data_IF_367567092572
#
_entry.id   IF_367567092572
#
_cell.length_a   1.000
_cell.length_b   1.000
_cell.length_c   1.000
_cell.angle_alpha   90.00
_cell.angle_beta   90.00
_cell.angle_gamma   90.00
#
_symmetry.space_group_name_H-M   'P 1'
#
loop_
_entity.id
_entity.type
_entity.pdbx_description
1 polymer ?
#
# COMPACT_ATOMS: atom_id res chain seq x y z
N UNK A 1 -30.11 -12.70 20.50
CA UNK A 1 -28.95 -13.49 20.58
C UNK A 1 -28.30 -13.14 18.99
N UNK A 2 -26.57 -12.18 19.18
CA UNK A 2 -26.49 -12.21 17.88
C UNK A 2 -24.94 -12.02 17.81
N UNK A 3 -24.19 -12.91 18.80
CA UNK A 3 -22.74 -12.96 18.91
C UNK A 3 -21.73 -13.84 18.48
N UNK A 4 -22.00 -14.39 17.34
CA UNK A 4 -20.74 -15.69 16.85
C UNK A 4 -20.14 -15.51 15.75
N UNK A 5 -20.70 -14.53 15.12
CA UNK A 5 -20.51 -14.23 13.17
C UNK A 5 -19.03 -13.73 13.12
N UNK A 6 -18.40 -12.76 14.36
CA UNK A 6 -17.30 -12.28 13.94
C UNK A 6 -16.42 -12.71 13.93
N UNK A 7 -16.01 -14.31 14.51
CA UNK A 7 -14.93 -15.18 14.70
C UNK A 7 -14.57 -15.77 13.45
N UNK A 8 -15.88 -16.03 12.79
CA UNK A 8 -15.84 -16.78 11.60
C UNK A 8 -15.52 -16.30 10.36
N UNK A 9 -16.04 -14.85 10.63
CA UNK A 9 -15.13 -14.07 9.10
C UNK A 9 -14.12 -13.77 9.52
N UNK A 10 -13.35 -13.73 10.58
CA UNK A 10 -12.23 -13.49 10.54
C UNK A 10 -10.93 -14.62 10.32
N UNK A 11 -11.25 -16.06 10.67
CA UNK A 11 -10.93 -17.48 9.96
C UNK A 11 -11.31 -17.32 8.69
N UNK A 12 -12.15 -16.96 7.97
CA UNK A 12 -12.48 -17.39 6.51
C UNK A 12 -12.01 -16.00 6.16
N UNK A 13 -11.28 -15.12 6.17
CA UNK A 13 -10.24 -14.02 5.84
C UNK A 13 -9.02 -14.63 5.93
N UNK A 14 -8.61 -14.87 6.92
CA UNK A 14 -7.23 -15.53 7.47
C UNK A 14 -6.78 -16.73 6.01
N UNK A 15 -7.75 -17.67 6.04
CA UNK A 15 -7.56 -18.65 5.62
C UNK A 15 -7.58 -18.24 3.87
N UNK A 16 -8.21 -17.29 3.45
CA UNK A 16 -8.19 -16.84 2.09
C UNK A 16 -6.94 -16.07 2.02
N UNK A 17 -6.64 -15.70 2.59
CA UNK A 17 -5.31 -15.09 2.46
C UNK A 17 -3.71 -15.82 2.62
N UNK A 18 -3.83 -17.11 3.27
CA UNK A 18 -3.14 -18.56 3.03
C UNK A 18 -3.44 -18.72 1.84
N UNK A 19 -4.42 -19.32 1.50
CA UNK A 19 -4.77 -19.73 0.11
C UNK A 19 -4.41 -19.04 -1.29
N UNK A 20 -4.30 -17.72 -1.14
CA UNK A 20 -3.82 -17.12 -2.25
C UNK A 20 -2.50 -17.34 -2.38
N UNK A 21 -1.73 -16.89 -1.09
CA UNK A 21 -0.23 -16.90 -0.50
C UNK A 21 0.27 -18.37 -1.36
N UNK A 22 -0.36 -19.43 -0.97
CA UNK A 22 -0.21 -20.51 -1.85
C UNK A 22 -0.49 -20.46 -3.15
N UNK A 23 -1.32 -20.30 -3.50
CA UNK A 23 -1.51 -19.99 -4.97
C UNK A 23 -0.35 -19.24 -6.00
N UNK A 24 0.23 -17.97 -5.25
CA UNK A 24 0.67 -17.42 -6.08
C UNK A 24 1.90 -17.96 -6.25
N UNK A 25 2.40 -18.56 -4.72
CA UNK A 25 3.64 -19.02 -4.99
C UNK A 25 3.80 -20.74 -5.97
N UNK A 26 2.94 -21.16 -6.23
CA UNK A 26 2.66 -22.16 -7.17
C UNK A 26 2.56 -21.65 -8.08
N UNK A 27 1.94 -20.80 -8.51
CA UNK A 27 1.80 -19.39 -9.65
C UNK A 27 3.48 -19.13 -9.98
N UNK A 28 4.55 -18.72 -9.47
CA UNK A 28 5.64 -18.75 -9.45
C UNK A 28 6.56 -19.89 -10.00
N UNK A 29 6.20 -20.93 -9.37
CA UNK A 29 6.93 -22.29 -9.82
C UNK A 29 7.04 -22.67 -11.19
N UNK A 30 5.25 -22.42 -11.85
CA UNK A 30 4.65 -22.60 -13.03
C UNK A 30 5.52 -22.00 -13.72
N UNK A 31 5.49 -20.57 -13.85
CA UNK A 31 5.99 -19.81 -14.81
C UNK A 31 7.73 -20.53 -14.51
N UNK A 32 8.15 -20.33 -13.84
CA UNK A 32 9.60 -20.67 -13.92
C UNK A 32 9.73 -22.44 -15.01
N UNK A 33 8.96 -23.08 -14.65
CA UNK A 33 8.93 -24.38 -15.79
C UNK A 33 8.58 -24.14 -16.74
N UNK A 34 7.34 -23.32 -17.03
CA UNK A 34 7.33 -22.87 -18.73
C UNK A 34 8.28 -22.59 -19.39
N UNK A 35 8.82 -21.83 -18.35
CA UNK A 35 10.44 -20.59 -19.44
C UNK A 35 11.48 -21.87 -19.56
N UNK A 36 11.80 -23.03 -18.91
CA UNK A 36 12.39 -23.94 -19.01
C UNK A 36 12.07 -24.95 -19.90
N UNK A 37 10.72 -25.20 -20.29
CA UNK A 37 10.18 -26.05 -21.20
C UNK A 37 10.42 -25.73 -22.47
N UNK A 38 10.36 -24.20 -22.63
CA UNK A 38 10.72 -23.53 -23.95
C UNK A 38 11.89 -23.31 -23.95
N UNK A 39 12.67 -22.97 -23.42
CA UNK A 39 14.67 -23.00 -23.69
C UNK A 39 15.16 -24.47 -23.94
N UNK A 40 14.43 -25.46 -23.24
CA UNK A 40 14.82 -26.71 -24.04
C UNK A 40 14.18 -27.11 -25.18
N UNK A 41 13.09 -26.78 -25.77
CA UNK A 41 12.58 -27.13 -26.83
C UNK A 41 13.29 -26.05 -28.05
N UNK A 42 13.89 -25.01 -27.81
CA UNK A 42 14.68 -23.68 -28.77
C UNK A 42 15.77 -24.55 -28.77
N UNK A 43 16.61 -24.69 -27.59
CA UNK A 43 17.94 -25.75 -27.92
C UNK A 43 18.04 -26.91 -28.67
N UNK A 44 16.99 -27.77 -28.61
CA UNK A 44 16.89 -28.92 -29.45
C UNK A 44 16.71 -28.66 -30.67
N UNK A 45 15.41 -27.46 -31.17
CA UNK A 45 15.18 -26.59 -32.42
C UNK A 45 16.46 -26.43 -32.78
N UNK A 46 17.51 -25.47 -32.75
CA UNK A 46 18.88 -24.82 -32.92
C UNK A 46 19.70 -25.96 -33.44
N UNK A 47 19.74 -26.85 -32.33
CA UNK A 47 20.52 -28.23 -32.77
C UNK A 47 20.24 -28.90 -34.12
N UNK A 48 18.67 -29.21 -34.38
CA UNK A 48 18.13 -29.62 -35.47
C UNK A 48 18.51 -28.67 -36.25
N UNK A 49 18.23 -27.18 -36.50
CA UNK A 49 18.59 -26.16 -37.49
C UNK A 49 20.62 -26.59 -37.56
N UNK A 50 21.23 -26.54 -37.03
CA UNK A 50 22.32 -26.74 -37.06
C UNK A 50 22.59 -27.99 -38.19
N UNK A 51 22.12 -28.96 -37.85
CA UNK A 51 22.07 -30.60 -38.25
C UNK A 51 21.91 -30.13 -39.63
N UNK A 52 20.49 -29.40 -39.92
CA UNK A 52 19.61 -29.66 -41.25
C UNK A 52 20.52 -28.52 -42.21
N UNK A 53 21.06 -27.37 -41.77
CA UNK A 53 21.85 -26.47 -42.30
C UNK A 53 23.59 -26.81 -42.52
N UNK A 54 23.84 -27.49 -41.61
CA UNK A 54 25.39 -28.06 -42.31
C UNK A 54 25.42 -28.93 -43.52
N UNK A 55 23.79 -29.41 -43.64
CA UNK A 55 23.79 -29.99 -45.49
C UNK A 55 23.18 -29.06 -46.30
N UNK A 56 23.14 -27.75 -46.01
CA UNK A 56 22.44 -26.79 -46.68
C UNK A 56 23.58 -25.68 -46.83
N UNK A 57 24.74 -25.97 -46.60
CA UNK A 57 25.73 -25.22 -47.05
C UNK A 57 26.51 -24.65 -48.24
N UNK A 58 25.75 -25.00 -48.94
CA UNK A 58 25.65 -24.25 -50.58
C UNK A 58 24.47 -23.22 -51.02
N UNK A 59 23.44 -23.09 -49.62
CA UNK A 59 22.35 -22.17 -49.77
C UNK A 59 22.53 -21.05 -49.01
N UNK A 60 23.21 -20.79 -48.31
CA UNK A 60 23.62 -19.95 -47.16
C UNK A 60 24.82 -19.52 -47.30
N UNK A 61 25.22 -17.49 -47.00
CA UNK A 61 26.33 -17.29 -47.20
C UNK A 61 27.15 -18.17 -45.99
N UNK A 62 28.96 -18.25 -46.25
CA UNK A 62 29.90 -18.76 -45.63
C UNK A 62 29.95 -18.16 -44.30
N UNK A 63 29.47 -18.57 -43.12
CA UNK A 63 29.84 -17.74 -41.76
C UNK A 63 28.56 -17.27 -40.96
N UNK A 64 27.42 -17.78 -42.27
CA UNK A 64 25.77 -17.23 -41.11
C UNK A 64 25.53 -17.54 -39.69
N UNK A 65 26.07 -19.25 -39.71
CA UNK A 65 25.70 -19.78 -38.58
C UNK A 65 26.63 -19.32 -36.93
N UNK A 66 27.32 -18.66 -37.14
CA UNK A 66 28.18 -17.90 -36.21
C UNK A 66 26.78 -17.12 -35.62
N UNK A 67 26.82 -15.79 -36.53
CA UNK A 67 25.83 -15.01 -35.77
C UNK A 67 24.52 -15.72 -35.33
N UNK A 68 23.99 -16.95 -35.54
CA UNK A 68 22.95 -17.39 -35.66
C UNK A 68 22.95 -18.06 -33.82
N UNK A 69 24.23 -18.38 -33.48
CA UNK A 69 24.70 -18.69 -32.23
C UNK A 69 24.74 -17.39 -31.27
N UNK A 70 25.27 -16.65 -31.56
CA UNK A 70 25.90 -15.30 -30.95
C UNK A 70 24.52 -14.88 -30.71
N UNK A 71 23.23 -15.01 -31.33
CA UNK A 71 22.14 -13.92 -31.42
C UNK A 71 21.50 -15.23 -29.95
N UNK A 72 21.54 -16.13 -30.39
CA UNK A 72 20.58 -17.38 -29.47
C UNK A 72 21.69 -17.00 -28.18
N UNK A 73 22.89 -17.15 -28.28
CA UNK A 73 23.85 -17.07 -27.13
C UNK A 73 23.07 -15.59 -25.88
N UNK A 74 22.98 -14.56 -26.92
CA UNK A 74 22.56 -13.68 -25.70
C UNK A 74 21.19 -13.45 -25.73
N UNK A 75 19.80 -14.18 -26.07
CA UNK A 75 19.02 -14.28 -25.37
C UNK A 75 19.00 -15.63 -24.74
N UNK A 76 19.93 -16.42 -24.54
CA UNK A 76 19.95 -17.17 -23.46
C UNK A 76 20.32 -16.49 -21.97
N UNK A 77 21.85 -15.68 -21.96
CA UNK A 77 21.96 -14.65 -21.21
C UNK A 77 20.66 -14.04 -20.43
N UNK A 78 20.10 -13.24 -21.83
CA UNK A 78 19.27 -11.77 -20.43
C UNK A 78 17.66 -13.06 -20.41
N UNK A 79 17.58 -14.24 -20.73
CA UNK A 79 16.94 -15.01 -20.57
C UNK A 79 17.43 -15.46 -18.82
N UNK A 80 18.60 -16.05 -18.56
CA UNK A 80 19.30 -16.45 -17.56
C UNK A 80 19.07 -15.40 -16.51
N UNK A 81 19.65 -14.02 -16.28
CA UNK A 81 19.24 -13.38 -15.73
C UNK A 81 17.96 -12.81 -15.39
N UNK A 82 16.92 -12.77 -16.29
CA UNK A 82 15.86 -12.14 -15.94
C UNK A 82 15.06 -13.50 -14.95
N UNK A 83 15.14 -14.72 -15.17
CA UNK A 83 14.69 -15.69 -14.62
C UNK A 83 15.50 -16.15 -13.00
N UNK A 84 16.67 -15.79 -13.15
CA UNK A 84 17.55 -16.15 -11.86
C UNK A 84 17.55 -14.74 -10.79
N UNK A 85 17.53 -13.76 -11.61
CA UNK A 85 17.88 -12.70 -10.84
C UNK A 85 16.70 -11.93 -10.35
N UNK A 86 15.77 -11.58 -11.44
CA UNK A 86 14.27 -10.72 -10.86
C UNK A 86 13.63 -11.63 -10.35
N UNK A 87 13.22 -13.09 -10.22
CA UNK A 87 12.72 -13.66 -9.22
C UNK A 87 13.22 -13.59 -8.10
N UNK A 88 14.64 -13.48 -7.64
CA UNK A 88 15.09 -13.92 -6.63
C UNK A 88 15.15 -12.43 -5.36
N UNK A 89 15.77 -11.57 -6.56
CA UNK A 89 16.25 -10.21 -5.96
C UNK A 89 14.65 -9.30 -5.80
N UNK A 90 13.91 -9.22 -7.16
CA UNK A 90 12.60 -8.41 -6.87
C UNK A 90 11.49 -9.78 -6.53
N UNK A 91 11.59 -10.51 -5.87
CA UNK A 91 10.26 -11.45 -5.89
C UNK A 91 9.59 -11.21 -4.35
N UNK A 92 8.66 -11.92 -3.92
CA UNK A 92 7.72 -11.15 -3.18
C UNK A 92 8.25 -10.60 -1.70
N UNK A 93 9.45 -10.95 -1.45
CA UNK A 93 10.06 -10.57 0.16
C UNK A 93 10.59 -9.12 -0.07
N UNK A 94 11.02 -8.96 -1.19
CA UNK A 94 11.24 -7.39 -1.34
C UNK A 94 10.33 -6.31 -1.10
N UNK A 95 8.97 -6.90 -2.05
CA UNK A 95 7.83 -5.77 -1.98
C UNK A 95 7.18 -6.36 -0.67
N UNK A 96 7.14 -7.44 0.08
CA UNK A 96 7.11 -7.42 1.28
C UNK A 96 7.39 -6.39 2.36
N UNK A 97 9.18 -6.10 1.69
CA UNK A 97 9.84 -5.47 2.64
C UNK A 97 9.59 -4.20 2.43
N UNK A 98 9.03 -3.20 1.40
CA UNK A 98 8.65 -2.11 1.14
C UNK A 98 7.42 -2.10 1.52
N UNK A 99 6.30 -2.48 1.58
CA UNK A 99 5.20 -2.52 2.22
C UNK A 99 5.22 -2.38 3.98
N UNK A 100 5.80 -3.49 4.66
CA UNK A 100 5.97 -2.84 5.98
C UNK A 100 6.81 -1.17 6.08
N UNK A 101 7.88 -1.22 5.50
CA UNK A 101 8.26 0.27 5.62
C UNK A 101 7.23 1.02 5.51
N UNK A 102 6.22 1.10 4.25
CA UNK A 102 5.45 2.08 3.74
C UNK A 102 4.08 2.17 5.27
N UNK A 103 3.99 1.18 5.43
CA UNK A 103 2.86 0.82 6.48
C UNK A 103 3.27 1.34 7.84
N UNK A 104 4.65 1.51 8.51
CA UNK A 104 4.80 2.43 9.53
C UNK A 104 5.18 3.62 9.09
N UNK A 105 5.66 4.21 7.49
CA UNK A 105 5.28 5.83 7.83
C UNK A 105 4.03 6.17 7.44
N UNK A 106 2.93 5.68 7.06
CA UNK A 106 1.53 5.51 7.06
C UNK A 106 1.34 5.59 8.88
N UNK A 107 1.31 4.72 9.56
CA UNK A 107 1.40 4.64 11.03
C UNK A 107 1.41 5.94 11.31
N UNK A 108 2.44 6.61 11.62
CA UNK A 108 3.45 7.56 12.46
C UNK A 108 2.40 8.89 11.65
N UNK A 109 2.14 9.14 10.43
CA UNK A 109 1.46 10.19 9.52
C UNK A 109 -0.24 10.35 10.44
N UNK A 110 -0.55 9.15 10.25
CA UNK A 110 -2.11 9.13 10.92
C UNK A 110 -1.71 9.14 12.22
N UNK A 111 -0.66 9.09 13.28
CA UNK A 111 -0.88 9.34 15.16
C UNK A 111 -0.24 10.87 15.34
N UNK A 112 0.26 11.25 13.87
CA UNK A 112 0.50 13.00 14.28
C UNK A 112 -1.06 14.03 13.47
N UNK A 113 -1.55 13.16 12.53
CA UNK A 113 -2.85 13.85 12.49
C UNK A 113 -4.04 13.89 13.21
N UNK A 114 -3.97 12.36 14.42
CA UNK A 114 -4.88 12.54 15.47
C UNK A 114 -4.56 13.37 16.51
N UNK A 115 -2.79 13.44 16.11
CA UNK A 115 -2.62 14.24 17.69
C UNK A 115 -3.10 15.81 17.67
N UNK A 116 -2.99 16.13 16.01
CA UNK A 116 -3.20 17.82 15.49
C UNK A 116 -4.91 18.03 15.96
N UNK A 117 -5.48 17.01 15.35
CA UNK A 117 -6.87 17.20 15.27
C UNK A 117 -7.74 16.85 17.50
N UNK A 118 -6.94 16.32 17.97
CA UNK A 118 -7.45 16.31 19.17
C UNK A 118 -6.75 18.01 20.03
N UNK A 119 -5.41 18.21 19.50
CA UNK A 119 -5.01 19.77 20.15
C UNK A 119 -5.85 20.71 19.36
N UNK A 120 -6.40 20.66 18.15
CA UNK A 120 -7.56 21.48 17.79
C UNK A 120 -8.75 21.88 18.37
N UNK A 121 -9.84 20.11 18.28
CA UNK A 121 -10.56 20.36 19.61
C UNK A 121 -10.57 20.72 20.92
N UNK A 122 -9.61 20.65 21.43
CA UNK A 122 -9.06 21.03 22.72
C UNK A 122 -9.00 22.61 22.59
N UNK A 123 -8.81 23.25 21.39
CA UNK A 123 -8.59 25.00 21.55
C UNK A 123 -9.65 25.15 21.14
N UNK A 124 -10.88 24.13 20.12
CA UNK A 124 -12.02 24.71 20.15
C UNK A 124 -12.94 24.85 21.24
N UNK A 125 -13.09 24.43 22.26
CA UNK A 125 -13.73 24.15 23.47
C UNK A 125 -13.18 24.56 24.61
N UNK A 126 -11.50 24.89 24.72
CA UNK A 126 -11.25 25.91 25.31
C UNK A 126 -11.77 28.09 24.91
N UNK A 127 -11.58 27.84 23.66
CA UNK A 127 -12.53 28.94 23.02
C UNK A 127 -13.98 29.30 23.72
N UNK A 128 -14.71 28.08 23.52
CA UNK A 128 -16.32 28.31 23.40
C UNK A 128 -16.93 28.35 24.98
N UNK A 129 -15.46 27.58 26.09
CA UNK A 129 -15.97 28.05 27.51
C UNK A 129 -15.21 29.50 27.70
N UNK A 130 -14.54 29.79 27.02
CA UNK A 130 -14.41 31.39 27.19
C UNK A 130 -15.85 32.51 26.95
N UNK A 131 -15.80 32.40 25.58
CA UNK A 131 -17.05 32.80 25.12
C UNK A 131 -17.87 32.68 25.79
N UNK A 132 -18.63 31.38 26.67
CA UNK A 132 -19.20 31.13 27.43
C UNK A 132 -19.36 32.00 28.85
N UNK A 133 -18.17 32.12 29.13
CA UNK A 133 -17.82 32.61 30.42
C UNK A 133 -18.09 34.21 30.28
N UNK A 134 -17.38 35.14 28.87
CA UNK A 134 -17.47 36.24 28.70
C UNK A 134 -18.83 36.51 28.71
N UNK A 135 -19.90 35.76 28.09
CA UNK A 135 -21.23 35.61 28.17
C UNK A 135 -21.69 36.06 29.25
N UNK A 136 -22.17 35.01 30.36
CA UNK A 136 -22.35 35.17 31.57
C UNK A 136 -21.84 36.40 32.54
N UNK A 137 -20.94 36.89 32.64
CA UNK A 137 -20.46 37.78 33.31
C UNK A 137 -20.82 39.07 32.55
N UNK A 138 -21.24 38.94 31.43
CA UNK A 138 -21.75 40.55 30.50
C UNK A 138 -23.23 40.13 31.75
N UNK A 139 -24.38 39.16 31.05
CA UNK A 139 -25.32 39.47 31.25
C UNK A 139 -25.26 39.31 33.28
N UNK A 140 -23.99 39.10 33.69
CA UNK A 140 -24.83 39.20 35.39
C UNK A 140 -24.15 40.85 35.71
N UNK A 141 -23.38 41.47 34.69
CA UNK A 141 -23.50 43.14 34.98
C UNK A 141 -24.45 43.74 35.05
N UNK A 142 -25.19 43.50 33.35
CA UNK A 142 -26.42 43.83 33.42
C UNK A 142 -27.40 43.54 33.88
N UNK A 143 -27.88 42.38 34.58
CA UNK A 143 -28.87 42.20 35.83
C UNK A 143 -28.34 42.91 37.11
N UNK A 144 -27.12 42.74 37.41
CA UNK A 144 -26.46 43.96 38.26
C UNK A 144 -27.16 45.68 38.30
N UNK A 145 -26.91 45.98 36.84
CA UNK A 145 -27.06 47.42 36.70
C UNK A 145 -28.94 47.52 36.69
N UNK A 146 -29.50 46.14 35.84
CA UNK A 146 -30.84 46.47 36.30
C UNK A 146 -31.24 46.43 37.59
N UNK A 147 -30.98 45.93 38.82
CA UNK A 147 -31.06 45.53 40.20
C UNK A 147 -30.77 47.30 40.91
N UNK A 148 -30.06 47.87 40.39
CA UNK A 148 -29.05 49.01 41.33
C UNK A 148 -30.49 50.24 40.15
N UNK A 149 -30.82 49.78 39.33
CA UNK A 149 -31.74 51.14 38.95
C UNK A 149 -33.05 50.83 39.60
N UNK A 150 -33.15 49.70 39.67
CA UNK A 150 -34.98 49.42 40.64
C UNK A 150 -34.64 50.36 41.51
N UNK A 151 -33.36 49.99 42.32
CA UNK A 151 -33.29 50.46 43.95
C UNK A 151 -33.18 51.46 44.17
N UNK A 152 -32.79 52.74 43.02
CA UNK A 152 -32.79 54.27 43.41
C UNK A 152 -34.28 54.73 42.40
N UNK A 153 -35.35 53.85 42.47
CA UNK A 153 -36.16 54.82 42.29
C UNK A 153 -36.32 56.23 42.96
N UNK A 154 -36.44 57.34 42.05
CA UNK A 154 -36.83 58.98 42.48
C UNK A 154 -38.32 58.94 42.91
N UNK A 155 -39.58 57.91 43.04
CA UNK A 155 -40.68 58.33 43.07
C UNK A 155 -41.23 57.60 44.67
N UNK A 156 -40.46 57.18 45.66
CA UNK A 156 -40.73 56.58 46.75
C UNK A 156 -41.28 57.54 47.89
N UNK A 157 -42.55 58.12 47.80
CA UNK A 157 -42.83 59.21 49.04
C UNK A 157 -42.01 58.60 50.28
N UNK A 158 -41.98 59.96 50.96
CA UNK A 158 -41.47 59.62 52.13
C UNK A 158 -43.06 58.94 53.12
N UNK A 159 -42.73 58.09 53.96
CA UNK A 159 -43.85 58.03 55.44
C UNK A 159 -44.00 58.99 56.31
#
# INVERSE_FOLDING_TARGET
>A
MFSKNKKTEKLDSESREQYDYARKRIAQKKGLMRHFIFFLAGSILFIVLDAILKRGHDLLIPGWYVWAIIIWAFFLIIHLFNVFITNKFMGKEWEDRQLEKLKALQEVRVAELKKQALQEVTIRENKIAKEQEALKEMTRDDANTLTQVKNNNPNQLPE
#
